data_IF_774250484461
#
_entry.id   IF_774250484461
#
_cell.length_a   1.000
_cell.length_b   1.000
_cell.length_c   1.000
_cell.angle_alpha   90.00
_cell.angle_beta   90.00
_cell.angle_gamma   90.00
#
_symmetry.space_group_name_H-M   'P 1'
#
loop_
_entity.id
_entity.type
_entity.pdbx_description
1 polymer ?
#
# COMPACT_ATOMS: atom_id res chain seq x y z
N UNK A 1 -19.19 7.04 -9.96
CA UNK A 1 -19.29 6.82 -8.75
C UNK A 1 -19.99 5.10 -8.45
N UNK A 2 -19.48 4.25 -8.21
CA UNK A 2 -20.22 3.26 -7.52
C UNK A 2 -20.98 3.49 -6.28
N UNK A 3 -22.12 3.52 -6.59
CA UNK A 3 -23.18 3.63 -5.44
C UNK A 3 -23.31 1.94 -5.42
N UNK A 4 -22.59 1.37 -4.41
CA UNK A 4 -22.61 0.01 -4.51
C UNK A 4 -23.02 0.49 -2.59
N UNK A 5 -24.30 -0.55 -2.02
CA UNK A 5 -25.07 -0.53 -0.48
C UNK A 5 -24.08 -0.61 0.46
N UNK A 6 -22.48 -0.29 0.55
CA UNK A 6 -21.38 -0.06 1.79
C UNK A 6 -20.40 0.62 0.94
N UNK A 7 -20.02 2.15 1.54
CA UNK A 7 -18.89 2.59 1.31
C UNK A 7 -17.93 2.83 2.42
N UNK A 8 -17.91 1.67 2.94
CA UNK A 8 -17.37 1.21 4.01
C UNK A 8 -15.91 0.67 4.14
N UNK A 9 -14.86 1.34 4.06
CA UNK A 9 -13.52 0.50 3.76
C UNK A 9 -12.94 -0.81 4.68
N UNK A 10 -11.60 -1.13 4.54
CA UNK A 10 -11.29 -2.26 5.03
C UNK A 10 -10.84 -1.71 6.44
N UNK A 11 -11.12 -0.62 7.07
CA UNK A 11 -10.72 -0.14 8.58
C UNK A 11 -12.20 -0.78 9.36
N UNK A 12 -13.52 -0.69 8.56
CA UNK A 12 -14.31 -1.43 8.82
C UNK A 12 -14.84 -2.11 9.86
N UNK A 13 -14.14 -3.45 8.89
CA UNK A 13 -14.34 -4.89 9.20
C UNK A 13 -13.50 -4.96 10.55
N UNK A 14 -12.24 -4.48 10.96
CA UNK A 14 -11.80 -4.64 12.07
C UNK A 14 -12.88 -4.63 13.56
N UNK A 15 -13.32 -3.20 13.85
CA UNK A 15 -14.17 -3.43 14.91
C UNK A 15 -14.81 -4.61 14.91
N UNK A 16 -15.80 -4.95 13.97
CA UNK A 16 -16.87 -5.53 13.71
C UNK A 16 -16.74 -7.03 14.05
N UNK A 17 -15.38 -7.51 14.08
CA UNK A 17 -15.07 -9.04 14.41
C UNK A 17 -14.28 -8.79 15.85
N UNK A 18 -14.11 -7.52 16.25
CA UNK A 18 -13.18 -7.88 17.33
C UNK A 18 -14.10 -7.68 18.42
N UNK A 19 -15.09 -6.92 18.97
CA UNK A 19 -15.85 -6.62 19.58
C UNK A 19 -16.90 -7.74 20.41
N UNK A 20 -16.98 -8.84 19.39
CA UNK A 20 -17.81 -10.27 20.21
C UNK A 20 -16.71 -10.93 21.03
N UNK A 21 -15.38 -10.80 20.34
CA UNK A 21 -14.50 -11.56 21.20
C UNK A 21 -13.78 -10.78 22.50
N UNK A 22 -14.38 -9.93 22.62
CA UNK A 22 -14.06 -8.69 23.50
C UNK A 22 -15.15 -9.15 24.72
N UNK A 23 -16.42 -8.92 24.32
CA UNK A 23 -17.49 -9.09 25.11
C UNK A 23 -17.58 -10.57 25.55
N UNK A 24 -17.40 -11.59 24.67
CA UNK A 24 -17.33 -12.79 25.09
C UNK A 24 -16.22 -13.49 26.15
N UNK A 25 -14.96 -12.73 26.13
CA UNK A 25 -13.59 -13.09 27.10
C UNK A 25 -14.21 -12.12 28.24
N UNK A 26 -14.64 -11.00 28.33
CA UNK A 26 -15.06 -9.88 29.45
C UNK A 26 -16.03 -10.40 30.36
N UNK A 27 -17.18 -10.95 29.04
CA UNK A 27 -18.56 -11.45 30.35
C UNK A 27 -18.36 -12.82 30.67
N UNK A 28 -17.56 -13.83 30.44
CA UNK A 28 -17.33 -15.24 30.86
C UNK A 28 -18.45 -15.59 30.14
N UNK A 29 -19.07 -15.73 29.21
CA UNK A 29 -19.71 -16.68 28.18
C UNK A 29 -18.83 -17.56 27.61
N UNK A 30 -19.08 -19.05 27.78
CA UNK A 30 -19.22 -20.20 26.44
C UNK A 30 -19.20 -19.85 25.11
N UNK A 31 -20.02 -18.57 24.75
CA UNK A 31 -20.90 -18.56 23.54
C UNK A 31 -19.69 -19.25 22.17
N UNK A 32 -19.98 -20.03 21.34
CA UNK A 32 -19.47 -20.42 20.20
C UNK A 32 -19.92 -18.94 19.08
N UNK A 33 -20.06 -18.40 19.22
CA UNK A 33 -20.65 -17.02 18.05
C UNK A 33 -21.75 -15.94 18.66
N UNK A 34 -21.16 -15.09 18.63
CA UNK A 34 -21.78 -13.26 18.89
C UNK A 34 -22.50 -12.96 17.31
N UNK A 35 -23.84 -12.61 17.32
CA UNK A 35 -24.25 -11.64 16.14
C UNK A 35 -24.16 -10.20 16.18
N UNK A 36 -23.28 -9.49 15.43
CA UNK A 36 -22.91 -7.75 15.48
C UNK A 36 -23.84 -7.27 14.48
N UNK A 37 -25.14 -6.64 14.74
CA UNK A 37 -25.63 -5.58 13.93
C UNK A 37 -24.79 -4.42 13.17
N UNK A 38 -25.00 -4.59 12.08
CA UNK A 38 -23.40 -4.24 11.12
C UNK A 38 -24.54 -2.92 10.29
N UNK A 39 -24.11 -1.74 10.34
CA UNK A 39 -24.94 -0.63 9.38
C UNK A 39 -24.55 -0.85 8.12
N UNK A 40 -24.96 0.17 7.49
CA UNK A 40 -24.94 0.06 5.43
C UNK A 40 -25.94 0.83 5.01
N UNK A 41 -25.52 2.09 4.00
CA UNK A 41 -25.96 3.08 3.76
C UNK A 41 -25.97 3.03 2.13
N UNK A 42 -27.37 2.88 1.77
CA UNK A 42 -27.73 3.02 0.05
C UNK A 42 -28.74 2.98 -0.10
N UNK A 43 -28.88 3.67 -1.23
CA UNK A 43 -30.30 3.52 -2.52
C UNK A 43 -30.14 1.77 -3.40
N UNK A 44 -31.27 0.94 -2.90
CA UNK A 44 -30.74 -0.17 -3.80
C UNK A 44 -31.26 0.08 -5.08
N UNK A 45 -30.44 -0.49 -6.35
CA UNK A 45 -30.82 -0.30 -7.98
C UNK A 45 -31.95 -0.95 -8.56
N UNK A 46 -32.79 -1.24 -7.60
CA UNK A 46 -34.01 -2.03 -7.98
C UNK A 46 -35.31 -1.29 -8.15
N UNK A 47 -35.28 -0.03 -7.30
CA UNK A 47 -36.05 0.68 -7.10
C UNK A 47 -35.96 2.45 -7.15
N UNK A 48 -36.57 2.97 -8.03
CA UNK A 48 -37.06 4.33 -8.23
C UNK A 48 -37.19 5.00 -6.93
N UNK A 49 -36.02 5.68 -6.16
CA UNK A 49 -36.16 5.88 -5.18
C UNK A 49 -36.06 8.27 -5.50
N UNK A 50 -36.09 8.51 -6.90
CA UNK A 50 -35.81 9.46 -7.57
C UNK A 50 -36.35 11.43 -7.15
N UNK A 51 -37.49 10.78 -6.17
CA UNK A 51 -38.68 11.70 -5.17
C UNK A 51 -38.07 11.67 -3.59
N UNK A 52 -37.77 10.98 -3.26
CA UNK A 52 -37.20 10.38 -1.88
C UNK A 52 -35.93 11.08 -1.30
N UNK A 53 -36.18 12.35 -0.43
CA UNK A 53 -35.17 12.98 -0.04
C UNK A 53 -34.79 12.41 1.49
N UNK A 54 -33.31 11.78 1.99
CA UNK A 54 -32.82 11.19 3.39
C UNK A 54 -32.14 10.53 3.63
N UNK A 55 -31.55 9.46 4.72
CA UNK A 55 -31.08 8.50 4.76
C UNK A 55 -31.58 7.28 4.60
N UNK A 56 -30.67 6.36 3.60
CA UNK A 56 -31.21 4.93 3.82
C UNK A 56 -29.86 3.91 4.45
N UNK A 57 -30.87 4.22 6.01
CA UNK A 57 -29.66 2.78 6.49
C UNK A 57 -30.40 1.44 7.06
N UNK A 58 -30.29 0.48 6.49
CA UNK A 58 -30.09 -0.54 6.86
C UNK A 58 -29.25 -1.41 7.56
N UNK A 59 -29.60 -1.95 8.31
CA UNK A 59 -29.16 -2.61 9.71
C UNK A 59 -29.35 -4.23 9.30
N UNK A 60 -28.49 -4.96 9.67
CA UNK A 60 -28.50 -6.30 9.54
C UNK A 60 -27.47 -7.05 10.71
N UNK A 61 -27.78 -8.23 11.09
CA UNK A 61 -26.58 -8.74 11.71
C UNK A 61 -25.82 -9.75 10.97
N UNK A 62 -24.33 -9.88 11.27
CA UNK A 62 -23.45 -10.79 11.05
C UNK A 62 -23.03 -11.69 12.45
N UNK A 63 -23.15 -13.02 12.03
CA UNK A 63 -23.00 -14.04 12.71
C UNK A 63 -21.25 -14.27 12.89
N UNK A 64 -20.55 -13.84 13.89
CA UNK A 64 -19.35 -13.63 14.26
C UNK A 64 -18.59 -14.93 15.38
N UNK A 65 -17.82 -16.21 14.45
CA UNK A 65 -17.57 -16.98 15.44
C UNK A 65 -16.28 -16.27 16.19
N UNK A 66 -16.32 -16.80 17.69
CA UNK A 66 -15.68 -17.44 18.80
C UNK A 66 -14.62 -18.08 19.33
N UNK A 67 -14.57 -19.49 18.39
CA UNK A 67 -13.81 -20.39 18.49
C UNK A 67 -12.33 -20.04 18.70
N UNK A 68 -11.67 -19.49 17.82
CA UNK A 68 -10.84 -19.20 17.32
C UNK A 68 -10.07 -17.82 17.26
N UNK A 69 -9.60 -16.56 17.50
CA UNK A 69 -9.20 -15.20 16.61
C UNK A 69 -9.28 -15.50 15.08
N UNK A 70 -8.92 -16.51 14.70
CA UNK A 70 -7.81 -16.41 13.14
C UNK A 70 -9.39 -17.13 12.56
N UNK A 71 -10.55 -17.95 13.14
CA UNK A 71 -11.82 -18.07 12.52
C UNK A 71 -12.64 -16.68 12.28
N UNK A 72 -12.65 -15.85 13.18
CA UNK A 72 -12.82 -14.58 13.15
C UNK A 72 -12.35 -13.46 12.33
N UNK A 73 -11.36 -13.68 11.57
CA UNK A 73 -10.70 -13.10 10.72
C UNK A 73 -10.84 -13.55 9.58
N UNK A 74 -10.79 -14.59 9.23
CA UNK A 74 -11.45 -15.90 8.57
C UNK A 74 -12.68 -15.24 7.89
N UNK A 75 -13.74 -15.25 8.95
CA UNK A 75 -15.27 -14.30 8.41
C UNK A 75 -15.02 -13.52 7.61
N UNK A 76 -14.34 -12.54 8.43
CA UNK A 76 -14.23 -11.06 8.15
C UNK A 76 -13.95 -11.19 6.74
N UNK A 77 -12.57 -11.73 6.56
CA UNK A 77 -11.72 -10.99 5.45
C UNK A 77 -12.79 -11.99 3.91
N UNK A 78 -13.84 -13.10 4.46
CA UNK A 78 -14.46 -13.72 3.51
C UNK A 78 -15.83 -12.59 3.36
N UNK A 79 -16.55 -12.08 4.19
CA UNK A 79 -17.27 -10.77 4.59
C UNK A 79 -17.31 -9.87 3.68
N UNK A 80 -16.00 -9.49 3.97
CA UNK A 80 -15.48 -7.78 2.99
C UNK A 80 -15.07 -8.89 1.39
N UNK A 81 -14.98 -9.86 1.04
CA UNK A 81 -14.64 -10.03 0.04
C UNK A 81 -15.89 -10.23 -0.76
N UNK A 82 -16.91 -10.72 -0.14
CA UNK A 82 -18.49 -10.88 -0.56
C UNK A 82 -18.70 -9.49 -0.69
N UNK A 83 -18.60 -8.25 0.33
CA UNK A 83 -18.83 -7.09 -0.46
C UNK A 83 -18.47 -6.36 -1.45
N UNK A 84 -17.35 -6.75 -1.85
CA UNK A 84 -16.13 -5.79 -3.44
C UNK A 84 -16.50 -6.59 -4.28
N UNK A 85 -17.09 -8.17 -4.10
CA UNK A 85 -17.29 -8.59 -5.51
C UNK A 85 -19.19 -8.36 -5.65
N UNK A 86 -20.09 -7.84 -4.99
CA UNK A 86 -21.25 -7.43 -4.56
C UNK A 86 -22.28 -9.16 -4.43
N UNK A 87 -21.79 -9.89 -4.00
CA UNK A 87 -22.45 -11.01 -3.61
C UNK A 87 -22.75 -11.00 -2.35
N UNK A 88 -22.08 -10.14 -1.26
CA UNK A 88 -22.97 -10.43 0.08
C UNK A 88 -24.78 -10.89 0.26
N UNK A 89 -25.01 -11.32 1.21
CA UNK A 89 -27.13 -11.21 1.70
C UNK A 89 -27.25 -9.80 1.76
N UNK A 90 -28.40 -9.76 0.78
CA UNK A 90 -28.94 -8.82 0.61
C UNK A 90 -29.69 -8.54 2.28
N UNK A 91 -29.47 -7.56 2.62
CA UNK A 91 -29.78 -7.34 4.10
C UNK A 91 -31.35 -6.79 3.96
N UNK A 92 -32.16 -6.79 3.05
CA UNK A 92 -33.53 -6.88 3.28
C UNK A 92 -34.17 -7.94 3.28
N UNK A 93 -33.74 -9.07 2.77
CA UNK A 93 -34.08 -10.82 3.66
C UNK A 93 -34.00 -10.34 5.15
N UNK A 94 -33.23 -10.43 5.57
CA UNK A 94 -33.26 -10.24 7.38
C UNK A 94 -34.54 -9.64 7.82
N UNK A 95 -34.52 -8.53 7.26
CA UNK A 95 -35.31 -6.87 7.81
C UNK A 95 -36.92 -7.76 7.37
N UNK A 96 -36.69 -8.36 6.49
CA UNK A 96 -37.96 -9.06 6.27
C UNK A 96 -38.95 -10.05 6.73
N UNK A 97 -37.82 -11.01 6.77
CA UNK A 97 -37.89 -12.24 7.91
C UNK A 97 -37.91 -11.13 9.77
N UNK A 98 -37.25 -10.44 10.26
CA UNK A 98 -37.67 -9.90 11.48
C UNK A 98 -38.86 -9.16 11.76
N UNK A 99 -39.35 -8.80 10.09
CA UNK A 99 -40.08 -7.42 10.39
C UNK A 99 -41.68 -7.98 10.02
N UNK A 100 -41.97 -9.16 9.22
CA UNK A 100 -42.75 -9.04 8.46
C UNK A 100 -43.25 -11.23 8.17
N UNK A 101 -42.06 -11.53 8.60
CA UNK A 101 -42.81 -13.36 8.92
C UNK A 101 -42.78 -13.17 10.68
N UNK A 102 -44.12 -14.21 10.88
CA UNK A 102 -45.08 -14.50 12.16
C UNK A 102 -43.68 -15.56 13.23
N UNK A 103 -43.04 -16.58 12.11
CA UNK A 103 -41.74 -17.17 12.79
C UNK A 103 -40.74 -16.29 13.13
N UNK A 104 -40.16 -15.48 11.71
CA UNK A 104 -38.94 -15.01 12.07
C UNK A 104 -38.99 -13.59 13.14
N UNK A 105 -39.94 -12.77 13.22
CA UNK A 105 -40.50 -12.41 14.59
C UNK A 105 -40.28 -12.89 15.58
N UNK A 106 -40.24 -13.94 15.72
CA UNK A 106 -40.15 -14.56 17.29
C UNK A 106 -38.67 -15.04 17.46
N UNK A 107 -38.09 -15.76 16.10
CA UNK A 107 -36.50 -16.03 16.40
C UNK A 107 -35.53 -14.48 16.09
N UNK A 108 -36.19 -13.81 15.61
CA UNK A 108 -34.86 -12.69 15.62
C UNK A 108 -35.23 -11.79 16.41
N UNK A 109 -36.78 -11.99 17.60
CA UNK A 109 -37.21 -10.62 18.22
C UNK A 109 -35.86 -10.10 19.27
N UNK A 110 -34.74 -10.75 19.25
CA UNK A 110 -33.70 -10.34 20.43
C UNK A 110 -32.83 -9.44 19.91
N UNK A 111 -32.62 -9.64 18.44
CA UNK A 111 -31.47 -8.65 17.62
C UNK A 111 -30.15 -9.22 17.96
N UNK A 112 -28.99 -8.78 17.28
CA UNK A 112 -27.97 -8.49 17.60
C UNK A 112 -27.86 -7.88 19.02
N UNK A 113 -26.88 -8.18 19.81
CA UNK A 113 -26.09 -7.92 21.28
C UNK A 113 -25.16 -6.66 21.14
N UNK A 114 -24.19 -6.73 19.76
CA UNK A 114 -23.38 -5.46 19.37
C UNK A 114 -24.25 -4.49 18.22
N UNK A 115 -24.04 -3.30 18.53
CA UNK A 115 -24.16 -2.37 17.37
C UNK A 115 -22.73 -1.67 16.91
N UNK A 116 -22.22 -1.76 15.94
CA UNK A 116 -21.37 -0.99 15.24
C UNK A 116 -21.56 0.12 14.12
N UNK A 117 -21.57 1.54 14.75
CA UNK A 117 -21.72 2.62 13.78
C UNK A 117 -20.32 3.02 13.22
N UNK A 118 -20.58 2.73 12.04
CA UNK A 118 -19.12 3.29 11.08
C UNK A 118 -19.35 4.98 10.33
N UNK A 119 -18.88 5.61 11.50
CA UNK A 119 -18.81 7.32 10.92
C UNK A 119 -18.08 7.73 9.91
N UNK A 120 -17.45 6.64 9.36
CA UNK A 120 -16.49 7.18 7.96
C UNK A 120 -15.02 7.81 8.24
N UNK A 121 -14.38 7.73 7.17
CA UNK A 121 -13.07 8.67 7.56
C UNK A 121 -13.09 9.97 7.33
N UNK A 122 -12.36 10.33 8.17
CA UNK A 122 -12.21 11.66 8.65
C UNK A 122 -10.19 12.15 8.72
N UNK A 123 -10.52 13.54 9.01
CA UNK A 123 -8.74 13.83 8.38
C UNK A 123 -7.91 14.38 10.07
N UNK A 124 -9.11 14.28 10.48
CA UNK A 124 -8.53 14.61 12.26
C UNK A 124 -9.05 13.40 12.86
N UNK A 125 -7.73 12.69 14.20
CA UNK A 125 -7.73 11.87 15.19
C UNK A 125 -8.70 12.53 16.20
N UNK A 126 -9.44 13.38 16.20
CA UNK A 126 -10.16 14.11 17.45
C UNK A 126 -11.55 13.65 17.64
N UNK A 127 -12.34 12.76 18.42
CA UNK A 127 -13.51 12.19 18.46
C UNK A 127 -14.44 13.18 18.16
N UNK A 128 -15.21 12.70 17.41
CA UNK A 128 -16.96 13.39 16.96
C UNK A 128 -17.59 13.03 18.24
N UNK A 129 -17.90 13.03 19.42
CA UNK A 129 -18.68 12.73 20.07
C UNK A 129 -20.13 12.85 19.62
N UNK A 130 -20.49 12.10 19.33
CA UNK A 130 -22.29 12.30 19.03
C UNK A 130 -23.23 12.32 20.44
N UNK A 131 -23.75 13.55 20.54
CA UNK A 131 -24.50 13.63 21.79
C UNK A 131 -25.40 13.03 21.96
N UNK A 132 -25.39 12.70 23.49
CA UNK A 132 -26.26 11.75 24.15
C UNK A 132 -27.62 12.06 23.91
N UNK A 133 -28.57 11.75 23.25
CA UNK A 133 -29.50 11.77 23.12
C UNK A 133 -30.64 10.85 23.95
N UNK A 134 -31.38 12.12 25.57
CA UNK A 134 -32.50 11.66 25.95
C UNK A 134 -33.56 10.96 25.62
N UNK A 135 -34.15 11.59 24.30
CA UNK A 135 -35.15 10.66 23.51
C UNK A 135 -34.73 9.51 22.45
N UNK A 136 -33.61 9.23 22.46
CA UNK A 136 -32.69 8.06 22.01
C UNK A 136 -32.47 6.82 22.51
N UNK A 137 -33.80 6.36 23.38
CA UNK A 137 -33.72 5.23 23.91
C UNK A 137 -33.89 3.87 23.56
N UNK A 138 -33.55 3.95 22.30
CA UNK A 138 -34.23 2.80 21.08
C UNK A 138 -33.42 1.25 21.24
N UNK A 139 -32.07 1.26 22.36
CA UNK A 139 -30.94 0.12 21.99
C UNK A 139 -31.16 -0.72 22.99
N UNK A 140 -31.75 -2.10 22.75
CA UNK A 140 -31.49 -3.08 23.53
C UNK A 140 -30.07 -3.95 23.26
N UNK A 141 -28.98 -2.93 22.81
CA UNK A 141 -27.14 -3.62 22.58
C UNK A 141 -26.77 -3.20 23.68
N UNK A 142 -26.01 -4.07 23.98
CA UNK A 142 -25.00 -4.44 25.51
C UNK A 142 -23.87 -3.32 24.76
N UNK A 143 -23.34 -3.41 24.00
CA UNK A 143 -22.29 -2.43 23.36
C UNK A 143 -22.39 -1.42 21.98
N UNK A 144 -22.50 -0.68 21.97
CA UNK A 144 -22.46 0.41 20.84
C UNK A 144 -21.18 0.82 20.69
N UNK A 145 -20.55 0.66 19.34
CA UNK A 145 -19.73 1.53 18.90
C UNK A 145 -19.63 2.31 18.14
N UNK A 146 -19.16 3.18 18.02
CA UNK A 146 -18.87 4.34 17.15
C UNK A 146 -17.36 4.25 16.56
N UNK A 147 -17.05 3.66 15.27
CA UNK A 147 -15.54 3.51 14.05
C UNK A 147 -15.16 4.68 13.37
N UNK A 148 -14.51 5.73 13.40
CA UNK A 148 -13.89 6.34 12.61
C UNK A 148 -12.42 5.70 12.10
N UNK A 149 -12.09 6.04 10.84
CA UNK A 149 -10.89 5.96 10.37
C UNK A 149 -10.56 7.26 9.90
N UNK A 150 -8.77 7.23 10.18
CA UNK A 150 -8.11 8.30 9.54
C UNK A 150 -6.92 7.97 9.06
N UNK A 151 -6.33 8.46 7.57
CA UNK A 151 -4.78 8.17 7.06
C UNK A 151 -4.22 7.39 8.35
N UNK A 152 -4.05 8.21 9.48
CA UNK A 152 -3.19 7.55 10.51
C UNK A 152 -3.31 6.70 11.48
N UNK A 153 -4.72 6.32 11.43
CA UNK A 153 -5.04 5.28 12.64
C UNK A 153 -6.81 5.18 12.28
N UNK A 154 -6.52 4.05 12.26
CA UNK A 154 -8.11 3.50 13.08
C UNK A 154 -8.57 4.23 14.50
N UNK A 155 -9.93 5.10 14.84
CA UNK A 155 -9.92 4.74 15.96
C UNK A 155 -11.69 4.53 16.33
N UNK A 156 -11.91 4.52 17.33
CA UNK A 156 -12.89 3.92 18.29
C UNK A 156 -13.31 4.20 19.32
N UNK A 157 -14.99 4.79 19.16
CA UNK A 157 -15.30 5.27 20.88
C UNK A 157 -16.50 4.43 20.92
N UNK A 158 -16.41 3.97 22.28
CA UNK A 158 -17.35 2.81 23.10
C UNK A 158 -18.36 3.42 23.79
N UNK A 159 -19.69 3.10 23.37
CA UNK A 159 -21.34 3.61 24.37
C UNK A 159 -21.37 2.22 24.80
N UNK A 160 -21.07 1.82 26.28
CA UNK A 160 -21.72 0.66 26.83
C UNK A 160 -23.34 1.07 27.39
N UNK A 161 -24.06 0.98 26.27
CA UNK A 161 -25.34 1.02 26.99
C UNK A 161 -26.46 0.16 27.76
N UNK A 162 -26.20 -1.20 28.25
CA UNK A 162 -26.79 -1.77 28.78
C UNK A 162 -25.58 -2.90 29.10
N UNK A 163 -24.80 -3.00 30.41
CA UNK A 163 -23.82 -4.21 30.92
C UNK A 163 -24.55 -5.06 32.45
N UNK A 164 -24.28 -6.07 32.38
CA UNK A 164 -24.11 -6.94 33.64
C UNK A 164 -23.07 -6.43 34.44
N UNK A 165 -21.72 -6.09 33.39
CA UNK A 165 -20.85 -5.29 34.49
C UNK A 165 -20.67 -3.97 34.28
N UNK A 166 -19.86 -3.50 35.60
CA UNK A 166 -19.43 -2.25 35.66
C UNK A 166 -19.03 -1.43 34.35
N UNK A 167 -19.77 -0.44 33.51
CA UNK A 167 -19.41 0.23 32.66
C UNK A 167 -17.67 0.27 32.43
N UNK A 168 -16.99 0.89 33.87
CA UNK A 168 -15.87 1.66 33.65
C UNK A 168 -14.74 -0.24 33.23
N UNK A 169 -14.90 -1.21 34.02
CA UNK A 169 -14.40 -2.22 33.58
C UNK A 169 -13.95 -2.96 32.15
N UNK A 170 -15.72 -2.85 31.54
CA UNK A 170 -15.95 -2.82 30.10
C UNK A 170 -15.26 -1.98 29.37
N UNK A 171 -15.10 -0.62 29.53
CA UNK A 171 -14.14 0.43 28.78
C UNK A 171 -12.52 -0.12 29.07
N UNK A 172 -12.48 -0.32 30.10
CA UNK A 172 -10.92 -0.61 30.27
C UNK A 172 -10.54 -1.56 29.33
N UNK A 173 -11.43 -2.87 29.63
CA UNK A 173 -10.73 -4.17 28.84
C UNK A 173 -10.87 -3.70 27.37
N UNK A 174 -11.58 -2.85 27.27
CA UNK A 174 -12.23 -2.67 25.20
C UNK A 174 -10.87 -1.50 24.61
N UNK A 175 -10.37 -0.74 25.98
CA UNK A 175 -9.68 0.03 25.36
C UNK A 175 -8.08 -0.22 25.61
N UNK A 176 -7.80 -1.38 26.39
CA UNK A 176 -6.57 -1.93 26.01
C UNK A 176 -6.69 -2.93 24.83
N UNK A 177 -7.67 -3.71 23.92
CA UNK A 177 -7.29 -3.95 22.71
C UNK A 177 -7.24 -3.20 21.73
N UNK A 178 -8.18 -2.43 22.16
CA UNK A 178 -8.51 -1.11 20.90
C UNK A 178 -6.85 -0.64 20.38
N UNK A 179 -6.14 -0.24 21.57
CA UNK A 179 -4.73 0.10 21.76
C UNK A 179 -3.64 -0.66 20.99
N UNK A 180 -3.80 -2.38 21.93
CA UNK A 180 -3.07 -3.14 20.92
C UNK A 180 -3.26 -3.47 19.63
N UNK A 181 -4.77 -3.41 19.04
CA UNK A 181 -4.49 -3.41 17.17
C UNK A 181 -4.41 -2.57 16.83
N UNK A 182 -4.49 -1.08 17.41
CA UNK A 182 -3.87 -0.13 16.71
C UNK A 182 -2.61 -0.20 16.60
N UNK A 183 -2.20 -0.80 17.50
CA UNK A 183 -0.45 -0.83 17.54
C UNK A 183 0.20 -2.03 16.41
N UNK A 184 -1.03 -2.78 16.33
CA UNK A 184 -0.69 -4.00 15.30
C UNK A 184 -0.89 -4.02 13.94
N UNK A 185 -1.71 -2.83 13.52
CA UNK A 185 -2.49 -2.17 12.06
C UNK A 185 -1.87 -1.09 11.99
N UNK A 186 -1.01 -0.44 13.02
CA UNK A 186 -0.08 0.22 12.56
C UNK A 186 1.64 0.15 12.25
N UNK A 187 1.47 -1.36 12.47
CA UNK A 187 2.68 -1.98 12.64
C UNK A 187 2.29 -2.86 11.04
N UNK A 188 1.66 -3.32 10.65
CA UNK A 188 0.97 -3.73 9.00
C UNK A 188 1.15 -2.59 7.99
N UNK A 189 0.66 -1.63 8.64
CA UNK A 189 0.47 -0.03 7.44
C UNK A 189 1.62 0.39 7.48
N UNK A 190 2.88 0.15 8.66
CA UNK A 190 3.97 0.92 8.60
C UNK A 190 4.84 -0.48 7.74
N UNK A 191 4.58 -1.50 7.35
CA UNK A 191 5.63 -2.66 7.24
C UNK A 191 5.13 -3.15 5.78
N UNK A 192 4.30 -2.10 4.76
CA UNK A 192 4.04 -2.42 3.57
C UNK A 192 3.71 -3.68 3.03
N UNK A 193 3.51 -4.12 1.57
CA UNK A 193 2.98 -5.25 1.26
C UNK A 193 4.29 -6.28 0.93
N UNK A 194 4.50 -7.56 1.63
CA UNK A 194 5.16 -8.57 0.89
C UNK A 194 5.24 -9.22 -0.24
N UNK A 195 6.01 -9.50 -0.90
CA UNK A 195 6.12 -9.92 -2.27
C UNK A 195 7.39 -10.65 -2.34
N UNK A 196 7.00 -11.89 -3.98
CA UNK A 196 8.80 -12.46 -3.86
C UNK A 196 9.43 -11.66 -4.79
N UNK A 197 10.71 -11.76 -5.41
CA UNK A 197 11.11 -11.09 -5.92
C UNK A 197 11.03 -11.61 -7.51
N UNK A 198 11.12 -10.74 -8.50
CA UNK A 198 10.48 -11.38 -10.03
C UNK A 198 11.98 -12.20 -10.47
N UNK A 199 11.73 -13.07 -11.35
CA UNK A 199 13.38 -13.53 -11.94
C UNK A 199 14.25 -13.26 -12.38
N UNK A 200 14.18 -12.26 -12.72
CA UNK A 200 15.71 -11.11 -12.76
C UNK A 200 15.83 -10.45 -11.75
N UNK A 201 15.13 -9.83 -10.69
CA UNK A 201 15.25 -9.34 -9.08
C UNK A 201 15.91 -9.96 -8.78
N UNK A 202 16.00 -11.18 -8.81
CA UNK A 202 16.11 -12.28 -7.77
C UNK A 202 17.62 -12.43 -8.64
N UNK A 203 17.83 -12.50 -9.25
CA UNK A 203 19.45 -12.55 -10.23
C UNK A 203 20.48 -11.61 -9.81
N UNK A 204 19.66 -10.08 -9.76
CA UNK A 204 20.41 -8.76 -9.27
C UNK A 204 20.77 -9.02 -8.04
N UNK A 205 20.27 -9.45 -7.53
CA UNK A 205 20.48 -9.39 -5.83
C UNK A 205 21.07 -9.87 -5.36
N UNK A 206 21.13 -11.26 -5.57
CA UNK A 206 22.32 -12.26 -5.48
C UNK A 206 23.61 -11.94 -6.25
N UNK A 207 23.62 -11.27 -7.68
CA UNK A 207 24.59 -10.85 -8.22
C UNK A 207 25.48 -9.33 -7.31
N UNK A 208 24.56 -8.49 -6.68
CA UNK A 208 24.70 -7.33 -5.96
C UNK A 208 25.82 -7.69 -4.56
N UNK A 209 25.45 -9.17 -3.94
CA UNK A 209 26.47 -9.53 -2.85
C UNK A 209 27.77 -10.18 -3.24
N UNK A 210 28.06 -9.61 -4.70
CA UNK A 210 29.28 -10.62 -4.72
C UNK A 210 29.96 -9.36 -6.01
N UNK A 211 29.44 -9.35 -6.52
CA UNK A 211 29.47 -7.77 -7.61
C UNK A 211 30.88 -6.26 -7.28
N UNK A 212 31.15 -6.06 -7.60
CA UNK A 212 31.82 -4.51 -7.40
C UNK A 212 30.76 -3.67 -7.02
N UNK A 213 30.84 -2.74 -5.85
CA UNK A 213 29.67 -1.90 -5.65
C UNK A 213 29.06 -1.11 -6.54
N UNK A 214 29.73 -0.70 -7.70
CA UNK A 214 28.91 0.20 -8.98
C UNK A 214 28.19 -1.10 -10.09
N UNK A 215 28.25 -2.03 -10.02
CA UNK A 215 27.86 -3.05 -11.08
C UNK A 215 26.47 -2.43 -11.74
N UNK A 216 25.34 -2.62 -10.47
CA UNK A 216 23.95 -3.00 -10.82
C UNK A 216 23.64 -1.18 -10.31
N UNK A 217 24.20 -0.28 -10.37
CA UNK A 217 23.87 1.55 -10.01
C UNK A 217 23.74 1.55 -11.27
N UNK A 218 22.41 2.10 -11.48
CA UNK A 218 22.07 3.15 -12.66
C UNK A 218 22.03 4.29 -12.54
N UNK A 219 22.24 5.55 -13.40
CA UNK A 219 22.12 6.75 -13.05
C UNK A 219 21.48 7.49 -14.18
N UNK A 220 20.95 8.46 -14.16
CA UNK A 220 20.24 9.61 -15.09
C UNK A 220 20.19 11.13 -14.34
N UNK A 221 20.87 11.77 -15.76
CA UNK A 221 21.42 12.96 -15.54
C UNK A 221 20.34 14.21 -16.19
N UNK A 222 19.57 14.68 -15.25
CA UNK A 222 18.22 15.99 -15.87
C UNK A 222 19.23 17.18 -15.91
N UNK A 223 19.45 17.88 -17.17
CA UNK A 223 19.57 19.39 -16.36
C UNK A 223 18.34 20.20 -16.86
N UNK A 224 18.10 21.36 -15.81
CA UNK A 224 16.98 22.09 -16.15
C UNK A 224 17.72 23.87 -16.12
N UNK A 225 16.83 24.47 -17.04
CA UNK A 225 17.06 26.00 -17.15
C UNK A 225 16.65 26.70 -15.99
N UNK A 226 16.64 26.08 -14.79
CA UNK A 226 16.15 26.73 -13.48
C UNK A 226 16.75 25.83 -12.20
N UNK A 227 16.80 26.61 -10.83
CA UNK A 227 17.44 26.12 -9.71
C UNK A 227 16.52 25.13 -9.71
N UNK A 228 17.09 24.42 -8.96
CA UNK A 228 16.44 23.38 -8.12
C UNK A 228 15.76 23.45 -6.82
N UNK A 229 15.11 23.49 -6.13
CA UNK A 229 14.53 23.08 -4.59
C UNK A 229 15.07 21.61 -4.49
N UNK A 230 15.52 21.38 -3.55
CA UNK A 230 15.79 20.02 -3.03
C UNK A 230 14.89 19.56 -2.18
N UNK A 231 13.77 20.44 -1.50
CA UNK A 231 12.94 19.83 -0.22
C UNK A 231 11.90 19.49 -1.28
N UNK A 232 11.86 20.58 -2.41
CA UNK A 232 11.00 19.65 -4.18
C UNK A 232 10.84 18.64 -4.54
N UNK A 233 12.40 17.87 -4.88
CA UNK A 233 13.11 17.17 -5.04
C UNK A 233 12.80 15.70 -4.01
N UNK A 234 12.65 16.02 -2.48
CA UNK A 234 12.13 15.26 -2.15
C UNK A 234 11.05 14.83 -1.70
N UNK A 235 10.32 16.11 -1.74
CA UNK A 235 8.73 15.57 -2.16
C UNK A 235 8.16 14.91 -2.66
N UNK A 236 8.59 15.13 -3.97
CA UNK A 236 8.19 14.85 -5.51
C UNK A 236 8.22 12.93 -5.69
N UNK A 237 9.76 12.52 -4.78
CA UNK A 237 10.01 11.38 -4.71
C UNK A 237 9.41 10.77 -4.28
N UNK A 238 8.69 11.52 -2.76
CA UNK A 238 7.84 10.36 -2.24
C UNK A 238 6.11 10.40 -2.73
N UNK A 239 5.89 11.75 -3.59
CA UNK A 239 4.58 11.43 -4.43
C UNK A 239 4.95 9.92 -5.65
N UNK A 240 5.84 9.64 -5.60
CA UNK A 240 6.47 9.02 -6.78
C UNK A 240 6.75 7.68 -6.64
N UNK A 241 6.84 7.24 -5.21
CA UNK A 241 6.88 6.15 -4.31
C UNK A 241 5.51 5.72 -3.96
N UNK A 242 4.53 6.75 -3.61
CA UNK A 242 3.26 6.45 -3.35
C UNK A 242 2.41 5.73 -5.21
N UNK A 243 2.89 6.57 -5.76
CA UNK A 243 2.19 6.04 -6.98
C UNK A 243 2.74 4.54 -7.77
N UNK A 244 4.25 4.49 -7.24
CA UNK A 244 5.06 3.49 -7.87
C UNK A 244 6.10 2.55 -6.53
N UNK A 245 5.32 2.14 -6.19
CA UNK A 245 5.53 1.72 -4.54
C UNK A 245 6.91 0.73 -4.63
N UNK A 246 6.95 0.67 -6.18
CA UNK A 246 8.64 -0.33 -6.21
C UNK A 246 9.38 0.45 -6.13
N UNK A 247 9.87 2.02 -6.41
CA UNK A 247 10.47 2.89 -5.91
C UNK A 247 11.19 2.97 -4.90
N UNK A 248 10.17 2.71 -3.61
CA UNK A 248 10.66 2.40 -2.29
C UNK A 248 10.78 0.95 -1.65
N UNK A 249 11.20 0.32 -2.61
CA UNK A 249 11.06 -0.93 -2.05
C UNK A 249 12.39 -1.62 -1.09
N UNK A 250 11.99 -2.35 -0.16
CA UNK A 250 13.12 -2.65 0.71
C UNK A 250 13.13 -4.56 0.29
N UNK A 251 14.81 -4.63 0.19
CA UNK A 251 15.43 -6.03 -0.10
C UNK A 251 15.79 -6.91 0.98
N UNK A 252 15.16 -7.92 1.57
CA UNK A 252 15.66 -8.52 2.21
C UNK A 252 15.55 -10.10 2.45
N UNK A 253 16.48 -11.15 3.40
CA UNK A 253 16.24 -12.61 2.87
C UNK A 253 15.23 -12.89 4.09
N UNK A 254 14.48 -14.02 4.00
CA UNK A 254 13.54 -14.17 5.23
C UNK A 254 14.19 -15.31 6.14
N UNK A 255 13.15 -15.80 6.90
CA UNK A 255 13.73 -16.74 8.00
C UNK A 255 14.20 -17.89 7.16
N UNK A 256 13.69 -18.17 6.47
CA UNK A 256 13.95 -19.77 5.18
C UNK A 256 14.95 -19.03 4.48
N UNK A 257 15.63 -18.10 3.82
CA UNK A 257 16.83 -18.16 3.45
C UNK A 257 16.22 -17.63 2.11
N UNK A 258 14.84 -16.97 1.75
CA UNK A 258 14.75 -16.84 0.17
C UNK A 258 14.49 -15.39 0.03
N UNK A 259 14.98 -14.71 -1.08
CA UNK A 259 14.60 -13.05 -0.97
C UNK A 259 13.40 -12.51 -1.14
N UNK A 260 13.19 -11.49 -0.69
CA UNK A 260 11.66 -11.12 -0.74
C UNK A 260 11.84 -9.70 -0.68
N UNK A 261 10.93 -9.03 -0.90
CA UNK A 261 10.94 -7.49 -1.12
C UNK A 261 9.39 -7.39 -0.75
N UNK A 262 9.76 -5.82 0.29
CA UNK A 262 8.27 -5.21 0.76
C UNK A 262 8.11 -3.89 0.11
N UNK A 263 7.20 -4.10 -0.28
CA UNK A 263 6.74 -2.79 -0.92
C UNK A 263 5.77 -2.04 0.10
N UNK A 264 6.30 -0.57 -0.06
CA UNK A 264 5.75 0.39 0.91
C UNK A 264 4.15 0.65 0.32
N UNK A 265 3.39 1.05 1.54
CA UNK A 265 1.87 1.23 1.09
C UNK A 265 1.86 2.72 0.43
N UNK A 266 2.66 3.38 1.10
CA UNK A 266 2.73 5.17 0.34
C UNK A 266 4.37 5.87 0.68
N UNK A 267 4.78 6.92 -0.17
CA UNK A 267 6.03 7.48 -0.08
C UNK A 267 6.10 8.10 1.38
N UNK A 268 5.12 7.58 2.39
CA UNK A 268 5.61 8.55 3.49
C UNK A 268 6.86 7.59 4.38
N UNK A 269 7.60 8.42 4.73
CA UNK A 269 8.51 8.36 5.66
C UNK A 269 10.02 7.54 4.30
N UNK A 270 9.78 7.62 3.22
CA UNK A 270 10.75 7.06 2.48
C UNK A 270 11.14 8.66 1.42
N UNK A 271 12.12 9.11 2.57
CA UNK A 271 13.27 10.12 2.29
C UNK A 271 14.35 10.07 1.23
N UNK A 272 14.03 10.38 -0.41
CA UNK A 272 15.88 10.54 -1.17
C UNK A 272 16.52 11.46 -0.22
N UNK A 273 17.73 11.07 -0.21
CA UNK A 273 18.85 11.68 -0.09
C UNK A 273 19.48 12.42 -1.11
N UNK A 274 19.28 13.90 -0.80
CA UNK A 274 19.62 15.03 -1.93
C UNK A 274 20.84 15.38 -0.97
N UNK A 275 21.90 15.70 -2.19
CA UNK A 275 23.01 16.85 -2.01
C UNK A 275 22.86 17.38 -3.12
N UNK A 276 23.85 18.66 -2.58
CA UNK A 276 23.79 19.98 -3.68
C UNK A 276 25.69 20.33 -3.70
N UNK A 277 26.00 20.22 -4.45
CA UNK A 277 27.20 20.48 -4.92
C UNK A 277 27.19 21.19 -6.00
N UNK A 278 28.84 21.76 -6.35
CA UNK A 278 29.46 22.75 -7.43
C UNK A 278 30.49 21.31 -7.75
N UNK A 279 30.50 21.03 -9.53
CA UNK A 279 31.27 20.08 -9.66
C UNK A 279 31.18 19.70 -11.51
N UNK A 280 32.42 19.08 -11.81
CA UNK A 280 32.09 18.53 -12.66
C UNK A 280 31.36 17.33 -12.64
N UNK A 281 30.47 16.90 -13.91
CA UNK A 281 29.07 16.37 -13.64
C UNK A 281 29.62 14.87 -13.74
N UNK A 282 30.65 14.79 -14.68
CA UNK A 282 31.09 13.37 -15.18
C UNK A 282 32.05 12.36 -13.97
N UNK A 283 33.33 13.33 -13.20
CA UNK A 283 33.31 13.35 -11.84
C UNK A 283 32.89 12.70 -10.84
N UNK A 284 31.73 13.63 -10.97
CA UNK A 284 30.35 13.55 -9.77
C UNK A 284 29.83 12.11 -9.87
N UNK A 285 29.63 11.86 -11.36
CA UNK A 285 28.55 10.57 -11.57
C UNK A 285 29.55 8.92 -11.31
N UNK A 286 30.99 9.45 -11.93
CA UNK A 286 31.86 8.20 -11.53
C UNK A 286 32.09 7.82 -9.88
N UNK A 287 32.41 8.90 -9.59
CA UNK A 287 32.66 8.74 -7.99
C UNK A 287 31.20 8.51 -7.50
N UNK A 288 29.68 8.35 -7.69
CA UNK A 288 28.91 7.94 -7.32
C UNK A 288 28.43 6.82 -7.50
N UNK A 289 28.85 6.26 -8.70
CA UNK A 289 28.76 5.15 -9.20
C UNK A 289 29.63 4.16 -8.29
N UNK A 290 30.70 3.99 -8.43
CA UNK A 290 31.89 3.61 -8.05
C UNK A 290 31.70 3.34 -5.87
N UNK A 291 30.99 4.21 -5.33
CA UNK A 291 30.96 3.43 -4.00
C UNK A 291 29.36 3.21 -3.95
N UNK A 292 28.96 2.73 -5.36
CA UNK A 292 27.24 1.97 -4.65
C UNK A 292 26.44 2.07 -4.07
N UNK A 293 25.61 1.74 -3.73
CA UNK A 293 23.88 1.89 -2.92
C UNK A 293 23.90 0.29 -2.28
N UNK A 294 24.20 0.65 -0.38
CA UNK A 294 23.93 -0.13 0.02
C UNK A 294 22.26 -0.79 -0.12
N UNK A 295 22.25 -1.93 0.14
CA UNK A 295 20.60 -2.87 -0.41
C UNK A 295 20.36 -2.70 1.05
N UNK A 296 20.95 -2.47 2.47
CA UNK A 296 20.03 -2.56 3.83
C UNK A 296 19.45 -0.95 3.78
N UNK A 297 19.90 -0.25 3.06
CA UNK A 297 19.23 1.37 2.92
C UNK A 297 18.36 1.83 2.16
N UNK A 298 17.31 1.94 2.77
CA UNK A 298 15.78 2.12 2.15
C UNK A 298 15.79 3.71 2.18
N UNK A 299 15.58 4.26 1.04
CA UNK A 299 15.07 4.41 -0.21
C UNK A 299 16.71 3.71 -1.24
N UNK A 300 16.41 2.68 -1.91
CA UNK A 300 17.67 2.24 -3.02
C UNK A 300 17.90 3.45 -4.12
N UNK A 301 17.92 4.54 -4.24
CA UNK A 301 18.41 5.46 -4.36
C UNK A 301 18.81 7.18 -3.65
N UNK A 302 19.54 7.68 -4.19
CA UNK A 302 19.37 8.84 -4.23
C UNK A 302 19.87 10.41 -5.31
N UNK A 303 19.58 11.71 -5.15
CA UNK A 303 20.03 12.42 -5.90
C UNK A 303 21.08 13.87 -5.33
N UNK A 304 21.46 13.93 -6.84
CA UNK A 304 22.61 15.00 -6.32
C UNK A 304 22.68 15.71 -7.09
N UNK A 305 21.85 17.46 -6.76
CA UNK A 305 21.90 18.14 -7.68
C UNK A 305 22.98 19.15 -7.93
N UNK A 306 23.79 19.44 -9.01
CA UNK A 306 24.95 20.18 -9.53
C UNK A 306 25.09 21.14 -10.23
N UNK A 307 25.09 22.29 -9.34
CA UNK A 307 24.33 23.42 -9.17
C UNK A 307 25.19 24.62 -10.02
N UNK A 308 24.83 25.17 -11.49
CA UNK A 308 25.39 25.42 -12.37
C UNK A 308 25.37 24.88 -13.54
N UNK A 309 25.06 25.47 -14.85
CA UNK A 309 25.78 24.84 -15.97
C UNK A 309 27.16 25.17 -16.74
N UNK A 310 27.39 23.98 -17.70
CA UNK A 310 28.40 24.11 -18.32
C UNK A 310 28.71 25.03 -19.86
N UNK A 311 27.44 25.76 -19.62
CA UNK A 311 27.28 26.58 -20.86
C UNK A 311 27.21 28.26 -20.34
N UNK A 312 27.31 28.08 -19.12
CA UNK A 312 27.33 29.28 -18.67
C UNK A 312 25.43 29.82 -17.95
N UNK A 313 24.90 29.12 -18.85
CA UNK A 313 23.42 29.71 -18.46
C UNK A 313 22.94 29.47 -17.06
N UNK A 314 21.64 29.97 -16.83
CA UNK A 314 21.37 29.56 -15.06
C UNK A 314 20.43 28.61 -15.20
N UNK A 315 20.57 27.35 -14.01
CA UNK A 315 20.27 26.33 -14.09
C UNK A 315 20.76 25.27 -12.91
N UNK A 316 20.48 24.03 -12.64
CA UNK A 316 21.25 22.95 -12.36
C UNK A 316 21.15 21.72 -12.63
N UNK A 317 21.51 20.41 -13.09
CA UNK A 317 21.81 18.88 -12.73
C UNK A 317 20.76 18.41 -12.26
N UNK A 318 20.22 17.46 -12.36
CA UNK A 318 19.23 16.26 -11.25
C UNK A 318 20.50 15.27 -11.45
N UNK A 319 21.21 14.55 -10.73
CA UNK A 319 21.58 13.39 -11.30
C UNK A 319 20.83 12.45 -9.99
N UNK A 320 19.89 11.34 -10.55
CA UNK A 320 19.42 10.74 -9.91
C UNK A 320 20.08 9.14 -9.99
N UNK A 321 20.37 8.28 -8.85
CA UNK A 321 21.60 7.40 -8.62
C UNK A 321 20.66 6.49 -7.49
N UNK A 322 20.47 5.14 -8.52
CA UNK A 322 19.43 4.13 -7.93
C UNK A 322 19.63 2.82 -8.07
N UNK A 323 19.77 2.10 -7.80
CA UNK A 323 20.03 0.27 -7.94
C UNK A 323 18.96 0.16 -8.91
N UNK A 324 19.40 -1.13 -9.97
CA UNK A 324 19.08 -1.45 -11.03
C UNK A 324 17.87 -2.74 -10.93
N UNK A 325 17.98 -2.82 -9.31
CA UNK A 325 17.01 -3.77 -8.53
C UNK A 325 15.75 -3.48 -8.75
N UNK A 326 15.76 -2.25 -8.36
CA UNK A 326 14.56 -1.28 -8.58
C UNK A 326 13.35 -1.25 -9.55
N UNK A 327 14.21 -1.09 -10.85
CA UNK A 327 13.52 -0.27 -12.06
C UNK A 327 14.43 -1.19 -13.43
N UNK A 328 13.98 -1.56 -14.42
CA UNK A 328 14.08 -1.80 -15.23
C UNK A 328 14.22 -0.19 -16.83
N UNK A 329 15.09 -0.28 -17.90
CA UNK A 329 14.95 0.62 -18.58
C UNK A 329 13.28 1.30 -18.79
N UNK A 330 12.07 0.45 -19.15
CA UNK A 330 11.00 0.66 -20.09
C UNK A 330 10.25 1.54 -18.29
N UNK A 331 10.20 0.98 -17.13
CA UNK A 331 9.59 1.11 -15.64
C UNK A 331 10.52 2.55 -15.30
N UNK A 332 11.54 2.74 -15.33
CA UNK A 332 12.35 3.78 -15.07
C UNK A 332 12.05 5.02 -16.18
N UNK A 333 11.12 4.66 -17.25
CA UNK A 333 10.41 5.96 -18.24
C UNK A 333 9.19 6.61 -17.39
N UNK A 334 8.71 5.57 -17.35
CA UNK A 334 6.86 5.78 -16.36
C UNK A 334 7.32 6.65 -14.99
N UNK A 335 9.01 5.88 -14.10
CA UNK A 335 9.11 6.41 -13.06
C UNK A 335 9.31 8.28 -13.42
N UNK A 336 10.54 8.27 -14.17
CA UNK A 336 10.56 9.93 -14.73
C UNK A 336 9.65 10.51 -14.93
N UNK A 337 8.49 10.19 -15.61
CA UNK A 337 7.14 10.93 -16.25
C UNK A 337 6.92 11.05 -14.62
N UNK A 338 6.42 10.60 -13.79
CA UNK A 338 5.85 10.74 -12.23
C UNK A 338 6.65 11.48 -11.61
N UNK A 339 7.74 11.15 -11.20
CA UNK A 339 8.51 12.25 -11.11
C UNK A 339 8.65 13.90 -11.26
N UNK A 340 8.58 13.97 -12.70
CA UNK A 340 8.81 15.22 -13.09
C UNK A 340 7.47 15.77 -12.96
N UNK A 341 6.40 15.07 -13.02
CA UNK A 341 5.07 15.72 -13.10
C UNK A 341 4.86 16.20 -11.34
N UNK A 342 5.43 15.38 -10.36
CA UNK A 342 5.26 15.95 -9.05
C UNK A 342 6.37 17.06 -8.47
N UNK A 343 7.46 17.00 -9.19
CA UNK A 343 8.27 17.72 -9.15
C UNK A 343 8.24 19.49 -9.49
N UNK A 344 7.25 19.09 -10.59
CA UNK A 344 6.28 20.58 -11.55
C UNK A 344 5.90 21.12 -10.01
N UNK A 345 4.83 20.35 -9.59
CA UNK A 345 3.82 20.76 -8.64
C UNK A 345 4.13 21.31 -7.41
N UNK A 346 5.25 20.70 -7.21
CA UNK A 346 6.18 20.55 -5.74
C UNK A 346 7.13 22.55 -5.65
N UNK A 347 7.80 22.46 -7.25
CA UNK A 347 8.36 23.64 -7.49
C UNK A 347 7.71 24.71 -7.28
N UNK A 348 6.94 25.19 -7.22
CA UNK A 348 5.91 26.20 -7.66
C UNK A 348 5.03 27.25 -6.61
N UNK A 349 4.28 28.43 -6.92
CA UNK A 349 2.87 28.85 -6.43
C UNK A 349 2.28 27.97 -6.61
N UNK A 350 2.01 26.95 -7.14
CA UNK A 350 1.40 26.23 -6.51
C UNK A 350 1.22 24.86 -5.46
N UNK A 351 1.94 25.26 -4.56
CA UNK A 351 1.76 24.83 -2.93
C UNK A 351 0.64 24.80 -2.34
N UNK A 352 -0.08 26.02 -3.08
CA UNK A 352 -1.70 26.90 -2.91
C UNK A 352 -2.97 25.89 -3.50
N UNK A 353 -2.74 25.34 -3.97
CA UNK A 353 -4.42 24.33 -4.81
C UNK A 353 -3.98 23.34 -4.79
N UNK A 354 -4.68 22.28 -4.01
CA UNK A 354 -4.64 20.96 -3.51
C UNK A 354 -3.81 19.94 -4.24
N UNK A 355 -2.55 19.41 -3.87
CA UNK A 355 -1.68 18.47 -4.21
C UNK A 355 -3.06 17.43 -5.04
N UNK A 356 -3.26 17.65 -6.45
CA UNK A 356 -4.07 17.00 -6.63
C UNK A 356 -3.97 15.19 -6.40
N UNK A 357 -4.83 14.61 -6.29
CA UNK A 357 -5.51 12.98 -5.39
C UNK A 357 -4.41 11.99 -5.79
N UNK A 358 -3.23 11.33 -5.51
CA UNK A 358 -2.91 10.45 -5.74
C UNK A 358 -3.38 9.03 -5.60
N UNK A 359 -4.06 8.58 -6.76
CA UNK A 359 -4.59 7.57 -6.62
C UNK A 359 -4.01 6.39 -7.37
N UNK A 360 -3.58 5.12 -6.63
CA UNK A 360 -2.56 4.07 -6.19
C UNK A 360 -3.40 3.43 -7.85
N UNK A 361 -2.34 2.98 -8.26
CA UNK A 361 -3.27 1.99 -9.76
C UNK A 361 -3.28 0.75 -8.85
N UNK A 362 -4.66 -0.04 -9.52
CA UNK A 362 -5.73 -0.64 -9.14
C UNK A 362 -4.70 -2.30 -9.41
N UNK A 363 -3.31 -2.54 -9.85
CA UNK A 363 -2.81 -3.61 -9.75
C UNK A 363 -1.15 -3.40 -9.27
N UNK A 364 -1.15 -3.86 -8.58
CA UNK A 364 0.03 -3.78 -7.95
C UNK A 364 1.24 -5.01 -8.46
N UNK A 365 2.48 -4.68 -8.28
CA UNK A 365 3.81 -5.45 -8.84
C UNK A 365 3.54 -6.77 -8.01
N UNK A 366 2.87 -6.33 -6.77
CA UNK A 366 2.54 -8.01 -5.80
C UNK A 366 1.81 -8.51 -6.63
N UNK A 367 0.54 -8.23 -6.71
CA UNK A 367 -0.31 -9.10 -7.15
C UNK A 367 -0.10 -9.96 -8.96
N UNK A 368 0.17 -9.14 -9.51
CA UNK A 368 1.16 -9.90 -10.75
C UNK A 368 2.07 -11.12 -10.57
N UNK A 369 3.10 -10.89 -9.08
CA UNK A 369 4.28 -11.56 -8.82
C UNK A 369 3.86 -12.72 -8.32
N UNK A 370 2.81 -12.47 -7.35
CA UNK A 370 1.88 -14.06 -6.61
C UNK A 370 1.49 -14.64 -7.72
N UNK A 371 0.55 -13.98 -8.30
CA UNK A 371 -0.02 -14.74 -9.73
C UNK A 371 0.65 -15.38 -10.83
N UNK A 372 2.11 -15.17 -10.75
CA UNK A 372 3.28 -15.48 -11.94
C UNK A 372 3.73 -16.96 -11.83
N UNK A 373 2.99 -17.77 -10.49
CA UNK A 373 4.51 -18.26 -10.50
C UNK A 373 3.57 -20.24 -10.83
N UNK A 374 3.96 -20.64 -12.03
CA UNK A 374 3.37 -21.91 -12.34
C UNK A 374 4.76 -22.45 -12.78
N UNK A 375 5.08 -23.56 -11.46
CA UNK A 375 6.43 -24.29 -11.79
C UNK A 375 6.49 -25.41 -12.61
N UNK A 376 5.13 -26.00 -13.47
CA UNK A 376 5.17 -26.99 -14.63
C UNK A 376 5.59 -25.71 -15.84
N UNK A 377 5.12 -24.04 -16.02
CA UNK A 377 5.15 -23.86 -17.04
C UNK A 377 7.00 -23.29 -17.17
N UNK A 378 7.22 -23.05 -15.87
CA UNK A 378 9.36 -23.13 -16.04
C UNK A 378 10.04 -24.26 -16.71
N UNK A 379 9.36 -25.23 -15.69
CA UNK A 379 9.80 -26.98 -16.16
C UNK A 379 10.11 -26.60 -18.22
N UNK A 380 8.89 -26.59 -18.53
CA UNK A 380 8.95 -26.77 -19.88
C UNK A 380 9.38 -25.33 -20.40
N UNK A 381 9.43 -23.79 -20.05
CA UNK A 381 10.72 -23.27 -20.56
C UNK A 381 11.70 -23.77 -20.72
N UNK A 382 12.46 -24.29 -19.44
CA UNK A 382 13.63 -24.93 -19.12
C UNK A 382 14.01 -25.81 -20.33
N UNK A 383 13.00 -27.02 -20.48
CA UNK A 383 13.95 -27.92 -21.22
C UNK A 383 14.22 -27.34 -22.65
N UNK A 384 12.76 -26.34 -23.07
CA UNK A 384 13.41 -26.05 -24.47
C UNK A 384 14.22 -24.94 -24.47
N UNK A 385 15.03 -24.32 -23.41
CA UNK A 385 16.20 -23.96 -23.77
C UNK A 385 17.25 -24.69 -23.47
N UNK A 386 17.34 -25.65 -22.82
CA UNK A 386 18.43 -26.49 -22.55
C UNK A 386 18.34 -27.33 -24.35
N UNK A 387 17.42 -27.74 -24.35
CA UNK A 387 17.58 -28.42 -25.89
C UNK A 387 17.97 -27.40 -27.66
N UNK A 388 17.65 -26.10 -27.19
CA UNK A 388 18.21 -24.71 -28.12
C UNK A 388 19.35 -24.77 -28.11
N UNK A 389 20.58 -25.00 -26.76
CA UNK A 389 21.31 -24.80 -26.29
C UNK A 389 22.95 -25.48 -26.69
N UNK A 390 22.05 -26.90 -26.32
CA UNK A 390 22.72 -27.98 -26.28
C UNK A 390 23.70 -27.76 -27.23
N UNK A 391 24.28 -27.48 -28.71
CA UNK A 391 24.63 -26.97 -29.62
C UNK A 391 26.28 -26.20 -29.38
N UNK A 392 25.92 -25.47 -28.11
CA UNK A 392 26.91 -24.33 -27.25
C UNK A 392 27.90 -24.97 -26.42
N UNK A 393 29.35 -24.85 -27.25
CA UNK A 393 30.12 -25.82 -26.40
C UNK A 393 30.81 -24.33 -25.24
N UNK A 394 30.68 -22.93 -25.90
CA UNK A 394 31.53 -22.49 -25.01
C UNK A 394 30.41 -20.60 -25.50
N UNK A 395 30.27 -19.92 -24.90
CA UNK A 395 30.18 -18.42 -24.63
C UNK A 395 30.83 -17.80 -26.56
N UNK A 396 30.61 -17.12 -27.13
CA UNK A 396 30.94 -16.28 -27.82
C UNK A 396 31.60 -15.25 -27.13
N UNK A 397 32.83 -14.47 -26.95
CA UNK A 397 33.40 -13.64 -26.30
C UNK A 397 33.64 -12.56 -27.77
N UNK A 398 32.50 -11.17 -27.34
CA UNK A 398 32.46 -10.71 -28.24
C UNK A 398 33.28 -9.45 -27.99
N UNK A 399 34.23 -9.76 -27.35
CA UNK A 399 35.77 -8.57 -27.21
C UNK A 399 36.17 -9.02 -26.02
N UNK A 400 37.44 -10.33 -26.77
CA UNK A 400 38.67 -10.77 -26.13
C UNK A 400 39.68 -9.67 -25.35
N UNK A 401 39.81 -8.67 -25.67
CA UNK A 401 40.79 -7.85 -24.95
C UNK A 401 40.07 -6.99 -24.13
N UNK A 402 38.75 -7.00 -23.95
CA UNK A 402 37.94 -6.43 -22.48
C UNK A 402 37.83 -7.36 -21.39
N UNK A 403 38.74 -8.52 -21.54
CA UNK A 403 38.78 -9.62 -20.69
C UNK A 403 40.57 -9.48 -20.00
N UNK A 404 41.42 -9.17 -20.53
CA UNK A 404 42.62 -8.91 -20.25
C UNK A 404 42.86 -7.21 -19.54
N UNK A 405 41.50 -6.47 -19.24
CA UNK A 405 42.02 -5.34 -18.56
C UNK A 405 41.47 -5.49 -17.00
N UNK A 406 42.89 -5.60 -16.42
CA UNK A 406 43.16 -5.98 -14.84
C UNK A 406 42.46 -4.78 -14.55
N UNK A 407 41.34 -4.90 -13.25
CA UNK A 407 40.91 -4.07 -12.55
C UNK A 407 40.96 -2.61 -11.88
N UNK A 408 42.19 -2.40 -13.17
CA UNK A 408 42.32 -1.10 -12.12
C UNK A 408 42.09 0.32 -13.39
N UNK A 409 41.83 0.05 -14.45
CA UNK A 409 41.60 1.02 -15.69
C UNK A 409 40.48 0.36 -16.47
N UNK A 410 39.13 0.86 -15.62
CA UNK A 410 37.92 0.56 -16.33
C UNK A 410 37.25 1.85 -16.60
N UNK A 411 37.97 2.90 -17.38
CA UNK A 411 37.47 4.04 -17.84
C UNK A 411 37.52 3.77 -19.31
N UNK A 412 35.95 2.82 -19.72
CA UNK A 412 35.88 2.92 -21.30
C UNK A 412 34.31 2.91 -21.44
N UNK A 413 33.59 3.90 -21.40
CA UNK A 413 32.11 4.12 -22.26
C UNK A 413 31.39 2.84 -22.79
N UNK A 414 30.30 2.87 -22.25
CA UNK A 414 28.84 2.50 -22.51
C UNK A 414 28.64 2.83 -23.80
N UNK A 415 27.92 2.26 -24.78
CA UNK A 415 27.73 2.72 -26.54
C UNK A 415 26.70 3.91 -26.00
N UNK A 416 27.20 5.19 -26.77
CA UNK A 416 25.92 6.26 -26.59
C UNK A 416 24.46 5.35 -27.76
N UNK A 417 23.68 5.51 -27.44
CA UNK A 417 22.94 5.28 -28.28
C UNK A 417 22.36 6.62 -29.36
N UNK A 418 23.21 7.32 -30.17
CA UNK A 418 23.27 8.04 -31.50
C UNK A 418 21.73 7.97 -31.84
N UNK A 419 20.91 8.41 -31.51
CA UNK A 419 19.54 9.06 -32.30
C UNK A 419 19.79 9.48 -33.60
N UNK A 420 19.61 8.84 -34.52
CA UNK A 420 19.77 9.41 -36.29
C UNK A 420 19.48 10.57 -36.44
N UNK A 421 20.21 11.94 -36.67
CA UNK A 421 19.58 13.19 -36.80
C UNK A 421 18.95 13.45 -37.74
N UNK A 422 17.66 13.74 -38.13
CA UNK A 422 17.11 13.97 -39.22
C UNK A 422 17.74 14.67 -40.49
N UNK A 423 17.56 14.24 -41.62
CA UNK A 423 18.31 14.19 -42.46
C UNK A 423 17.49 15.86 -43.00
N UNK A 424 17.35 16.53 -43.30
CA UNK A 424 17.11 17.80 -43.61
C UNK A 424 17.20 17.57 -45.26
N UNK A 425 16.06 17.79 -45.96
CA UNK A 425 15.67 18.68 -47.20
C UNK A 425 14.78 19.58 -47.56
#
# INVERSE_FOLDING_TARGET
MPTGEDAHGSDYFTPVFLLPQLCNSTMGTDARSWAVDVEGHGRPADHSYGRTLGWFTTIAPVEIPLADPADAARAAAEMRALHEDGTAPDRRTYQALRYTHPQGQRTLAHGAQILVNYLGRGETGAVLHAPGDAACQWTDYLVEADVWSSERAVSMELSVVNAVISAERLRSAIGEVARELQEHVSREQSSGRRAPLSVLQRGIWFQSQVAAPGAYVAQTALTFDRRLDAEAVVEAFRDTVTVHPAMGAEFHTDASGQPVQNLPWSGQGIDLPVETTEGDLEAIMHADRSAGIDLASVPLAKATIVTGRSDGQPGDTLLLTYHLVLVDGWSRAVMLQTFLERLTLRSGQARTQGAGELVPRGCSIADALLESVDTRKEQADSDYWVHRLETLSQPTLVAPQAADISSEHAGSELPRQVLPRSASS
#
